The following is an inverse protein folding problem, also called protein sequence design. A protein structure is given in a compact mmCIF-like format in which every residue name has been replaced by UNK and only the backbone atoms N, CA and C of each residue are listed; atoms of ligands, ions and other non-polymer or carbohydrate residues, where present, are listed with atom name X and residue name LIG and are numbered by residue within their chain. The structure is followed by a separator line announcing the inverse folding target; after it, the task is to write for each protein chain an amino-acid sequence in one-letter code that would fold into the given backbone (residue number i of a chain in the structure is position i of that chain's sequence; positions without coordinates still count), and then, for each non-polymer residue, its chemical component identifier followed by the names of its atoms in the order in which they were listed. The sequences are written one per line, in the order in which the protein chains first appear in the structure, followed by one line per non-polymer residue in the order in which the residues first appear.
data_IF_300898330065
#
_entry.id   IF_300898330065
#
_cell.length_a   1.000
_cell.length_b   1.000
_cell.length_c   1.000
_cell.angle_alpha   90.00
_cell.angle_beta   90.00
_cell.angle_gamma   90.00
#
_symmetry.space_group_name_H-M   'P 1'
#
loop_
_entity.id
_entity.type
_entity.pdbx_description
1 polymer ?
#
# COMPACT_ATOMS: atom_id res chain seq x y z
N UNK A 1 30.52 -44.21 13.83
CA UNK A 1 31.49 -43.09 15.06
C UNK A 1 30.43 -43.59 16.59
N UNK A 2 30.67 -43.34 17.58
CA UNK A 2 30.10 -43.26 18.92
C UNK A 2 29.65 -41.79 19.11
N UNK A 3 28.88 -41.16 20.09
CA UNK A 3 28.26 -39.68 20.37
C UNK A 3 29.95 -39.17 21.18
N UNK A 4 30.66 -39.62 21.97
CA UNK A 4 31.42 -39.22 22.63
C UNK A 4 32.64 -38.73 21.77
N UNK A 5 33.03 -39.72 20.64
CA UNK A 5 33.82 -39.32 19.83
C UNK A 5 33.59 -38.30 18.97
N UNK A 6 32.23 -38.38 18.58
CA UNK A 6 31.61 -37.11 17.12
C UNK A 6 30.99 -35.57 18.01
N UNK A 7 30.88 -35.40 19.73
CA UNK A 7 31.68 -34.20 20.08
C UNK A 7 32.98 -33.98 20.35
N UNK A 8 33.75 -34.72 21.03
CA UNK A 8 35.33 -34.64 21.13
C UNK A 8 35.80 -34.04 19.70
N UNK A 9 35.47 -34.62 18.37
CA UNK A 9 35.76 -34.25 17.10
C UNK A 9 35.46 -33.17 16.97
N UNK A 10 34.15 -32.41 17.11
CA UNK A 10 33.33 -31.12 16.54
C UNK A 10 33.35 -30.24 17.15
N UNK A 11 33.39 -30.66 18.87
CA UNK A 11 33.19 -29.47 19.82
C UNK A 11 33.94 -28.00 19.55
N UNK A 12 35.17 -27.99 18.96
CA UNK A 12 35.88 -26.61 19.33
C UNK A 12 35.15 -25.86 17.77
N UNK A 13 34.67 -26.37 16.92
CA UNK A 13 33.98 -25.82 15.90
C UNK A 13 32.61 -24.87 16.22
N UNK A 14 31.59 -25.84 17.05
CA UNK A 14 30.79 -25.54 18.04
C UNK A 14 30.95 -24.01 18.75
N UNK A 15 32.38 -24.67 19.36
CA UNK A 15 32.40 -23.52 20.36
C UNK A 15 33.12 -22.04 19.87
N UNK A 16 33.50 -22.57 18.88
CA UNK A 16 33.81 -21.19 17.90
C UNK A 16 32.65 -20.37 17.22
N UNK A 17 31.56 -21.24 16.88
CA UNK A 17 30.43 -20.73 16.64
C UNK A 17 29.18 -19.76 17.64
N UNK A 18 29.52 -20.45 18.62
CA UNK A 18 28.64 -19.86 19.74
C UNK A 18 29.61 -18.47 20.30
N UNK A 19 30.67 -18.10 20.21
CA UNK A 19 32.06 -17.26 20.47
C UNK A 19 31.40 -15.96 19.48
N UNK A 20 31.02 -16.60 17.71
CA UNK A 20 30.92 -15.99 16.52
C UNK A 20 29.10 -15.12 16.77
N UNK A 21 28.76 -16.12 17.15
CA UNK A 21 26.88 -15.67 17.88
C UNK A 21 26.92 -14.28 18.23
N UNK A 22 27.56 -14.35 19.42
CA UNK A 22 27.52 -13.36 20.85
C UNK A 22 28.35 -12.53 20.21
N UNK A 23 29.13 -12.40 19.44
CA UNK A 23 30.30 -11.30 18.56
C UNK A 23 29.43 -9.84 18.08
N UNK A 24 28.44 -10.97 17.10
CA UNK A 24 27.70 -10.71 15.69
C UNK A 24 26.22 -10.31 16.51
N UNK A 25 25.75 -10.81 17.66
CA UNK A 25 24.51 -10.39 18.21
C UNK A 25 24.89 -9.26 18.80
N UNK A 26 26.24 -8.41 19.35
CA UNK A 26 26.58 -7.78 20.30
C UNK A 26 26.94 -6.47 19.58
N UNK A 27 26.28 -6.23 18.37
CA UNK A 27 26.55 -5.26 17.01
C UNK A 27 27.90 -4.37 17.45
N UNK A 28 29.02 -5.25 17.41
CA UNK A 28 30.43 -4.38 17.68
C UNK A 28 30.47 -3.63 16.28
N UNK A 29 31.06 -2.52 16.25
CA UNK A 29 31.55 -1.37 15.66
C UNK A 29 32.48 -1.92 13.96
N UNK A 30 32.95 -3.13 14.25
CA UNK A 30 34.09 -3.57 14.01
C UNK A 30 33.86 -5.72 13.02
N UNK A 31 32.71 -5.60 12.87
CA UNK A 31 33.08 -6.57 12.00
C UNK A 31 33.08 -6.71 10.85
N UNK A 32 34.44 -7.50 10.12
CA UNK A 32 34.46 -7.52 8.76
C UNK A 32 33.97 -8.24 8.30
N UNK A 33 34.32 -8.29 6.75
CA UNK A 33 33.66 -9.35 6.04
C UNK A 33 34.16 -10.54 6.13
N UNK A 34 35.47 -10.74 6.81
CA UNK A 34 36.15 -12.06 6.89
C UNK A 34 35.12 -12.99 8.01
N UNK A 35 35.00 -11.89 9.14
CA UNK A 35 34.55 -12.46 10.18
C UNK A 35 32.90 -12.90 10.11
N UNK A 36 32.44 -12.13 9.15
CA UNK A 36 31.09 -12.50 8.25
C UNK A 36 31.14 -14.28 7.57
N UNK A 37 31.96 -14.02 6.52
CA UNK A 37 32.34 -15.40 5.60
C UNK A 37 32.50 -16.49 7.02
N UNK A 38 33.83 -16.60 7.84
CA UNK A 38 34.14 -17.42 8.80
C UNK A 38 33.18 -18.22 9.51
N UNK A 39 31.79 -16.94 9.54
CA UNK A 39 30.48 -17.34 10.68
C UNK A 39 29.80 -18.12 9.69
N UNK A 40 29.47 -18.08 8.50
CA UNK A 40 29.18 -18.65 7.21
C UNK A 40 29.57 -19.81 7.49
N UNK A 41 30.65 -19.88 6.92
CA UNK A 41 30.99 -21.23 6.96
C UNK A 41 30.92 -22.40 8.39
N UNK A 42 31.26 -21.84 9.07
CA UNK A 42 31.18 -22.45 10.93
C UNK A 42 29.50 -23.26 11.19
N UNK A 43 28.66 -21.90 10.54
CA UNK A 43 27.09 -22.80 10.65
C UNK A 43 27.03 -23.33 9.57
N UNK A 44 27.37 -23.40 8.35
CA UNK A 44 26.53 -24.78 6.91
C UNK A 44 27.65 -25.95 7.63
N UNK A 45 28.62 -26.29 8.06
CA UNK A 45 29.27 -27.22 8.83
C UNK A 45 28.15 -28.04 10.21
N UNK A 46 27.94 -26.89 11.03
CA UNK A 46 27.18 -27.18 12.16
C UNK A 46 25.41 -27.84 11.77
N UNK A 47 25.39 -27.17 10.52
CA UNK A 47 23.84 -27.47 9.99
C UNK A 47 24.30 -29.32 9.82
N UNK A 48 25.18 -29.04 8.96
CA UNK A 48 25.28 -30.69 8.38
C UNK A 48 25.91 -31.71 9.86
N UNK A 49 26.36 -31.34 10.96
CA UNK A 49 26.46 -32.34 12.60
C UNK A 49 25.25 -32.25 12.55
N UNK A 50 24.58 -31.56 12.72
CA UNK A 50 22.54 -31.47 13.28
C UNK A 50 22.27 -32.31 12.17
N UNK A 51 22.43 -32.50 11.20
CA UNK A 51 21.72 -33.38 10.07
C UNK A 51 22.36 -34.67 10.55
N UNK A 52 23.66 -35.36 10.49
CA UNK A 52 24.25 -36.44 11.13
C UNK A 52 23.23 -36.88 12.05
N UNK A 53 23.92 -35.43 13.66
CA UNK A 53 23.35 -36.10 14.49
C UNK A 53 21.85 -36.36 14.94
N UNK A 54 20.90 -35.80 14.39
CA UNK A 54 19.68 -36.37 14.24
C UNK A 54 19.20 -37.76 13.50
N UNK A 55 19.84 -38.45 12.86
CA UNK A 55 20.27 -39.46 11.76
C UNK A 55 20.38 -40.36 12.85
N UNK A 56 21.55 -40.44 13.65
CA UNK A 56 22.53 -41.19 14.16
C UNK A 56 22.52 -41.37 15.66
N UNK A 57 22.46 -40.32 16.03
CA UNK A 57 22.01 -39.92 17.76
C UNK A 57 20.57 -39.12 18.15
N UNK A 58 19.74 -39.00 17.37
CA UNK A 58 18.20 -38.14 17.54
C UNK A 58 17.79 -38.17 19.26
N UNK A 59 18.08 -39.01 20.14
CA UNK A 59 18.05 -38.76 21.59
C UNK A 59 18.87 -38.54 22.55
N UNK A 60 19.53 -38.05 21.60
CA UNK A 60 20.73 -37.42 22.63
C UNK A 60 20.97 -35.65 22.79
N UNK A 61 21.66 -35.42 23.97
CA UNK A 61 21.79 -34.23 24.15
C UNK A 61 22.49 -33.33 23.41
N UNK A 62 23.49 -33.44 22.55
CA UNK A 62 24.38 -33.05 21.57
C UNK A 62 23.47 -32.62 20.02
N UNK A 63 22.11 -33.60 20.09
CA UNK A 63 21.12 -32.96 19.34
C UNK A 63 20.69 -32.00 19.51
N UNK A 64 20.34 -31.49 20.71
CA UNK A 64 19.39 -30.78 20.78
C UNK A 64 20.17 -29.24 21.21
N UNK A 65 21.40 -29.38 21.64
CA UNK A 65 22.45 -28.55 21.63
C UNK A 65 22.62 -27.64 20.08
N UNK A 66 22.74 -28.76 19.24
CA UNK A 66 23.34 -28.35 17.85
C UNK A 66 22.05 -27.91 16.86
N UNK A 67 20.52 -28.58 17.49
CA UNK A 67 19.31 -27.77 17.20
C UNK A 67 19.55 -26.31 17.59
N UNK A 68 19.88 -26.18 18.40
CA UNK A 68 19.73 -24.87 19.11
C UNK A 68 20.77 -23.62 18.91
N UNK A 69 22.05 -24.29 18.63
CA UNK A 69 23.47 -23.76 17.90
C UNK A 69 22.65 -22.96 16.69
N UNK A 70 22.71 -24.15 16.00
CA UNK A 70 21.93 -23.73 14.47
C UNK A 70 20.36 -23.23 14.07
N UNK A 71 19.62 -23.52 14.63
CA UNK A 71 19.00 -21.67 14.83
C UNK A 71 19.09 -20.74 14.98
N UNK A 72 19.54 -20.26 16.27
CA UNK A 72 20.45 -19.27 16.77
C UNK A 72 21.23 -18.56 15.61
N UNK A 73 21.93 -19.40 14.82
CA UNK A 73 23.11 -18.60 14.16
C UNK A 73 22.24 -18.52 12.92
N UNK A 74 21.10 -19.34 12.39
CA UNK A 74 20.10 -19.19 11.29
C UNK A 74 19.69 -17.76 11.52
N UNK A 75 18.91 -17.77 12.73
CA UNK A 75 18.11 -16.67 12.56
C UNK A 75 19.17 -14.68 12.65
N UNK A 76 20.66 -14.88 12.93
CA UNK A 76 21.35 -14.14 12.97
C UNK A 76 22.03 -13.75 11.45
N UNK A 77 22.48 -15.03 10.51
CA UNK A 77 22.44 -14.86 9.46
C UNK A 77 21.35 -14.32 7.98
N UNK A 78 20.49 -14.44 8.34
CA UNK A 78 19.12 -14.39 7.71
C UNK A 78 18.15 -13.45 8.33
N UNK A 79 18.49 -12.43 9.50
CA UNK A 79 17.72 -11.39 9.92
C UNK A 79 18.08 -10.41 8.98
N UNK A 80 16.75 -10.59 8.65
CA UNK A 80 16.94 -9.79 6.71
C UNK A 80 17.79 -7.83 6.67
N UNK A 81 18.91 -8.08 6.30
CA UNK A 81 19.70 -7.06 6.01
C UNK A 81 19.54 -6.08 4.87
N UNK A 82 18.46 -5.51 5.05
CA UNK A 82 17.93 -4.03 4.54
C UNK A 82 17.37 -3.70 5.58
N UNK A 83 17.36 -2.50 6.31
CA UNK A 83 17.25 -1.66 7.44
C UNK A 83 15.28 -1.72 6.99
N UNK A 84 14.76 -2.15 7.73
CA UNK A 84 12.92 -1.88 6.96
C UNK A 84 13.27 -0.51 6.29
N UNK A 85 13.56 0.74 6.87
CA UNK A 85 13.35 1.96 6.63
C UNK A 85 13.47 2.13 4.94
N UNK A 86 15.20 1.56 4.79
CA UNK A 86 15.56 1.40 3.60
C UNK A 86 15.10 0.89 2.55
N UNK A 87 14.21 -0.40 2.91
CA UNK A 87 13.05 -1.01 1.94
C UNK A 87 11.97 -0.39 1.97
N UNK A 88 11.42 0.05 2.81
CA UNK A 88 10.56 1.21 2.84
C UNK A 88 10.41 2.83 1.87
N UNK A 89 11.52 3.46 2.02
CA UNK A 89 12.25 4.12 1.07
C UNK A 89 12.00 3.83 -0.41
N UNK A 90 12.69 2.82 -0.57
CA UNK A 90 13.12 2.30 -1.73
C UNK A 90 12.01 2.06 -2.51
N UNK A 91 10.96 1.62 -1.96
CA UNK A 91 9.60 1.18 -2.08
C UNK A 91 8.60 2.08 -2.50
N UNK A 92 8.42 3.40 -1.83
CA UNK A 92 8.03 4.93 -1.88
C UNK A 92 8.68 5.53 -3.12
N UNK A 93 10.18 5.75 -3.36
CA UNK A 93 10.51 6.46 -4.44
C UNK A 93 10.83 5.94 -5.66
N UNK A 94 10.59 4.45 -5.65
CA UNK A 94 11.12 3.59 -6.85
C UNK A 94 9.38 2.90 -6.86
N UNK A 95 9.56 1.65 -6.17
CA UNK A 95 8.66 0.54 -6.98
C UNK A 95 7.05 0.91 -6.90
N UNK A 96 6.80 2.30 -6.55
CA UNK A 96 5.34 2.69 -6.25
C UNK A 96 5.31 3.31 -7.64
N UNK A 97 6.12 4.25 -7.34
CA UNK A 97 5.76 5.00 -8.68
C UNK A 97 6.01 4.57 -10.09
N UNK A 98 6.83 3.34 -9.82
CA UNK A 98 7.17 2.34 -11.43
C UNK A 98 5.58 1.90 -11.81
N UNK A 99 4.77 1.42 -10.58
CA UNK A 99 3.85 0.62 -10.64
C UNK A 99 2.86 1.76 -11.06
N UNK A 100 2.82 2.66 -10.63
CA UNK A 100 1.57 4.01 -10.42
C UNK A 100 2.04 4.40 -12.38
N UNK A 101 3.45 4.85 -12.10
CA UNK A 101 3.61 5.60 -14.35
C UNK A 101 3.53 3.87 -15.15
N UNK A 102 3.38 2.70 -14.88
CA UNK A 102 2.79 1.57 -15.68
C UNK A 102 1.30 1.69 -15.81
N UNK A 103 0.43 2.16 -15.21
CA UNK A 103 -0.82 1.54 -14.84
C UNK A 103 -2.06 3.09 -14.99
N UNK A 104 -1.02 4.11 -14.98
CA UNK A 104 -1.76 5.90 -15.15
C UNK A 104 -3.03 5.66 -16.25
N UNK A 105 -3.11 4.78 -17.19
CA UNK A 105 -4.63 5.06 -18.30
C UNK A 105 -5.62 4.37 -17.03
N UNK A 106 -5.70 3.62 -16.22
CA UNK A 106 -6.74 2.41 -16.04
C UNK A 106 -6.93 3.88 -14.66
N UNK A 107 -6.28 4.57 -14.12
CA UNK A 107 -6.52 4.94 -13.07
C UNK A 107 -7.41 6.61 -13.65
N UNK A 108 -6.79 6.91 -14.59
CA UNK A 108 -7.79 8.40 -15.18
C UNK A 108 -8.99 7.08 -15.67
N UNK A 109 -9.36 6.03 -16.31
CA UNK A 109 -9.96 5.61 -16.68
C UNK A 109 -11.22 5.51 -15.34
N UNK A 110 -10.78 5.13 -14.34
CA UNK A 110 -11.32 4.93 -12.93
C UNK A 110 -11.85 6.46 -12.72
N UNK A 111 -10.73 7.30 -12.63
CA UNK A 111 -11.04 8.54 -12.54
C UNK A 111 -12.45 9.13 -13.33
N UNK A 112 -12.64 8.45 -14.52
CA UNK A 112 -14.07 9.23 -15.36
C UNK A 112 -15.04 8.46 -14.91
N UNK A 113 -15.17 7.05 -14.49
CA UNK A 113 -16.15 6.39 -14.24
C UNK A 113 -16.34 7.18 -12.71
N UNK A 114 -15.68 7.31 -12.05
CA UNK A 114 -16.42 8.40 -10.81
C UNK A 114 -16.61 9.61 -11.35
N UNK A 115 -16.05 10.12 -12.03
CA UNK A 115 -16.80 11.48 -12.42
C UNK A 115 -17.97 10.96 -13.27
N UNK A 116 -18.24 10.37 -14.39
CA UNK A 116 -19.50 9.94 -14.78
C UNK A 116 -20.94 9.92 -13.81
N UNK A 117 -20.50 8.88 -12.57
CA UNK A 117 -21.30 8.56 -12.00
C UNK A 117 -21.76 10.32 -11.02
N UNK A 118 -20.89 11.24 -10.62
CA UNK A 118 -21.08 12.05 -10.26
C UNK A 118 -21.50 13.41 -10.78
N UNK A 119 -21.51 13.21 -12.09
CA UNK A 119 -21.76 14.67 -13.01
C UNK A 119 -23.29 13.30 -13.62
N UNK A 120 -23.73 12.65 -13.26
CA UNK A 120 -25.21 12.20 -13.60
C UNK A 120 -25.86 12.17 -12.35
N UNK A 121 -25.64 12.03 -11.62
CA UNK A 121 -26.49 12.32 -10.06
C UNK A 121 -26.50 13.85 -9.62
N UNK A 122 -25.04 14.51 -9.85
CA UNK A 122 -25.81 15.95 -9.56
C UNK A 122 -26.40 16.81 -10.38
N UNK A 123 -26.54 16.30 -12.19
CA UNK A 123 -27.48 16.55 -12.82
C UNK A 123 -28.66 16.24 -12.41
N UNK A 124 -28.78 15.02 -11.96
CA UNK A 124 -30.22 14.54 -11.77
C UNK A 124 -31.26 14.97 -10.53
N UNK A 125 -29.94 15.61 -9.61
CA UNK A 125 -30.30 16.28 -7.74
C UNK A 125 -30.53 17.82 -8.35
N UNK A 126 -29.70 18.27 -9.10
CA UNK A 126 -29.55 19.58 -9.36
C UNK A 126 -31.51 19.63 -10.20
N UNK A 127 -32.00 19.21 -11.13
CA UNK A 127 -33.27 18.89 -11.51
C UNK A 127 -34.08 19.05 -10.71
N UNK A 128 -34.45 18.06 -9.64
CA UNK A 128 -35.26 17.92 -8.25
C UNK A 128 -34.53 17.13 -7.46
N UNK A 129 -34.55 18.22 -5.86
CA UNK A 129 -34.00 17.77 -4.84
C UNK A 129 -34.14 16.43 -4.12
N UNK A 130 -35.83 15.93 -4.26
CA UNK A 130 -35.93 14.64 -3.90
C UNK A 130 -35.38 13.13 -4.79
N UNK A 131 -34.83 13.68 -5.70
CA UNK A 131 -34.46 12.37 -6.84
C UNK A 131 -33.21 11.95 -5.50
N UNK A 132 -32.41 13.16 -4.49
CA UNK A 132 -31.52 12.69 -3.45
C UNK A 132 -31.98 11.25 -2.26
N UNK A 133 -33.28 10.83 -2.56
CA UNK A 133 -34.15 9.99 -1.77
C UNK A 133 -33.89 8.96 -2.41
N UNK A 134 -33.90 8.73 -3.54
CA UNK A 134 -33.87 7.33 -4.40
C UNK A 134 -32.47 7.15 -4.68
N UNK A 135 -31.30 7.76 -4.19
CA UNK A 135 -29.98 7.84 -4.74
C UNK A 135 -29.25 7.41 -3.06
N UNK A 136 -29.65 8.12 -2.20
CA UNK A 136 -29.38 7.82 -0.73
C UNK A 136 -29.67 7.11 -0.41
N UNK A 137 -29.16 6.31 0.41
CA UNK A 137 -29.92 5.21 1.42
C UNK A 137 -30.95 6.12 2.71
N UNK A 138 -31.94 5.55 2.99
CA UNK A 138 -33.04 6.22 3.84
C UNK A 138 -32.02 7.09 5.35
N UNK A 139 -31.08 5.78 5.81
CA UNK A 139 -30.69 6.54 7.13
C UNK A 139 -29.88 8.12 6.93
N UNK A 140 -28.96 7.48 5.88
CA UNK A 140 -27.89 8.56 5.35
C UNK A 140 -28.76 10.09 4.46
N UNK A 141 -30.31 9.82 4.14
CA UNK A 141 -30.77 11.23 3.45
C UNK A 141 -31.64 11.71 4.89
N UNK A 142 -31.87 11.14 5.57
CA UNK A 142 -32.43 12.00 7.45
C UNK A 142 -31.22 12.45 7.90
N UNK A 143 -30.14 12.03 8.10
CA UNK A 143 -28.99 12.36 8.82
C UNK A 143 -28.38 13.90 8.20
N UNK A 144 -28.31 14.09 6.88
CA UNK A 144 -27.95 15.21 5.91
C UNK A 144 -28.80 16.42 6.36
N UNK A 145 -28.25 17.17 7.26
CA UNK A 145 -29.00 18.53 7.61
C UNK A 145 -27.66 19.91 6.67
N UNK A 146 -28.20 20.48 5.42
CA UNK A 146 -27.38 21.24 4.78
C UNK A 146 -26.77 22.44 5.94
N UNK A 147 -27.93 22.80 6.86
CA UNK A 147 -27.93 23.94 7.61
C UNK A 147 -26.84 23.85 8.66
N UNK A 148 -26.45 22.18 9.18
CA UNK A 148 -26.15 21.86 10.52
C UNK A 148 -24.45 21.87 10.01
N UNK A 149 -24.45 21.95 8.60
CA UNK A 149 -22.80 22.10 7.96
C UNK A 149 -21.49 23.58 9.19
N UNK A 150 -20.62 22.81 9.65
CA UNK A 150 -19.84 23.47 10.56
C UNK A 150 -20.28 24.19 11.70
N UNK A 151 -21.57 24.10 12.09
CA UNK A 151 -22.19 24.37 13.60
C UNK A 151 -22.28 23.69 14.58
N UNK A 152 -21.67 22.22 14.53
CA UNK A 152 -20.70 21.43 15.52
C UNK A 152 -19.37 21.48 15.78
N UNK A 153 -19.20 22.73 16.27
CA UNK A 153 -17.78 23.01 16.64
C UNK A 153 -17.86 22.83 18.40
N UNK A 154 -17.61 21.76 18.71
CA UNK A 154 -17.26 21.27 19.68
C UNK A 154 -17.47 19.62 19.94
N UNK A 155 -18.41 19.28 19.86
CA UNK A 155 -19.10 18.00 20.73
C UNK A 155 -18.96 16.68 20.02
N UNK A 156 -18.31 17.01 18.97
CA UNK A 156 -17.74 15.56 17.88
C UNK A 156 -16.54 14.96 18.01
N UNK A 157 -16.19 14.30 18.78
CA UNK A 157 -14.68 13.57 18.59
C UNK A 157 -14.09 13.28 17.90
N UNK A 158 -13.38 14.43 17.10
CA UNK A 158 -12.81 14.33 15.60
C UNK A 158 -11.72 13.00 15.10
N UNK A 159 -10.89 13.05 16.18
CA UNK A 159 -10.12 11.38 15.65
C UNK A 159 -11.28 10.19 15.91
N UNK A 160 -12.23 10.17 16.27
CA UNK A 160 -13.10 9.34 16.18
C UNK A 160 -13.83 9.10 14.58
N UNK A 161 -14.57 10.25 14.77
CA UNK A 161 -15.50 10.69 13.15
C UNK A 161 -14.23 10.08 11.85
N UNK A 162 -13.25 10.48 12.19
CA UNK A 162 -12.11 10.85 11.00
C UNK A 162 -11.72 9.40 10.79
N UNK A 163 -11.39 8.41 11.93
CA UNK A 163 -11.11 7.03 11.90
C UNK A 163 -12.44 6.54 11.07
N UNK A 164 -13.31 6.61 11.34
CA UNK A 164 -14.56 6.24 11.13
C UNK A 164 -14.90 6.27 8.80
N UNK A 165 -14.66 7.88 8.80
CA UNK A 165 -14.67 8.12 7.82
C UNK A 165 -13.24 7.51 6.84
N UNK A 166 -11.97 7.49 7.35
CA UNK A 166 -11.03 6.99 6.60
C UNK A 166 -10.63 5.34 6.40
N UNK A 167 -11.78 4.60 7.46
CA UNK A 167 -11.90 3.20 7.32
C UNK A 167 -13.01 3.18 6.28
N UNK A 168 -14.31 3.89 6.12
CA UNK A 168 -14.88 3.57 4.56
C UNK A 168 -13.92 3.71 3.54
N UNK A 169 -13.38 4.67 3.33
CA UNK A 169 -12.42 4.98 2.13
C UNK A 169 -11.46 4.36 2.12
N UNK A 170 -10.89 3.61 2.99
CA UNK A 170 -10.08 2.51 2.89
C UNK A 170 -10.49 1.41 2.34
N UNK A 171 -11.71 0.80 2.87
CA UNK A 171 -12.38 -0.31 2.52
C UNK A 171 -13.28 -0.08 1.07
N UNK A 172 -13.88 1.06 0.85
CA UNK A 172 -14.11 1.34 -1.04
C UNK A 172 -12.64 1.23 -1.41
N UNK A 173 -11.59 1.44 -1.23
CA UNK A 173 -10.40 1.28 -2.33
C UNK A 173 -10.22 -0.23 -2.07
N UNK A 174 -9.87 -0.59 -1.30
CA UNK A 174 -10.11 -2.62 -1.09
C UNK A 174 -11.23 -3.61 -2.29
N UNK A 175 -12.35 -2.76 -1.94
CA UNK A 175 -13.33 -3.17 -2.64
C UNK A 175 -13.41 -2.77 -4.35
N UNK A 176 -12.69 -1.87 -4.49
CA UNK A 176 -12.68 -1.65 -5.72
C UNK A 176 -11.80 -1.80 -6.47
N UNK A 177 -10.57 -2.42 -5.54
CA UNK A 177 -9.13 -3.16 -5.85
C UNK A 177 -10.30 -4.34 -5.95
N UNK A 178 -10.46 -5.04 -5.01
CA UNK A 178 -11.22 -6.56 -4.54
C UNK A 178 -12.38 -7.44 -6.48
N UNK A 179 -12.68 -5.71 -6.79
CA UNK A 179 -13.57 -5.79 -7.68
C UNK A 179 -12.75 -6.13 -9.36
N UNK A 180 -11.93 -6.06 -9.31
CA UNK A 180 -10.68 -6.15 -10.57
C UNK A 180 -11.08 -7.84 -10.77
N UNK A 181 -11.50 -8.96 -10.21
CA UNK A 181 -11.32 -10.37 -10.05
C UNK A 181 -13.04 -10.72 -10.73
N UNK A 182 -13.75 -10.19 -10.92
CA UNK A 182 -15.22 -10.02 -11.04
C UNK A 182 -15.01 -9.40 -12.83
N UNK A 183 -13.68 -9.78 -13.26
CA UNK A 183 -14.00 -8.90 -14.60
C UNK A 183 -13.40 -7.73 -14.49
N UNK A 184 -13.33 -7.02 -13.76
CA UNK A 184 -13.66 -5.34 -13.69
C UNK A 184 -14.84 -4.82 -13.14
N UNK A 185 -16.19 -5.09 -13.46
CA UNK A 185 -17.57 -5.33 -13.32
C UNK A 185 -17.57 -5.04 -11.83
N UNK A 186 -17.17 -5.21 -11.18
CA UNK A 186 -17.34 -5.36 -9.41
C UNK A 186 -16.03 -3.51 -9.19
N UNK A 187 -14.96 -3.54 -9.63
CA UNK A 187 -14.65 -2.23 -9.71
C UNK A 187 -15.43 -1.02 -10.55
N UNK A 188 -15.95 -1.54 -11.67
CA UNK A 188 -17.12 -0.59 -12.31
C UNK A 188 -18.08 0.23 -11.40
N UNK A 189 -18.78 -0.88 -10.49
CA UNK A 189 -19.25 -0.78 -9.78
C UNK A 189 -19.36 0.03 -8.56
N UNK A 190 -18.39 -0.05 -7.87
CA UNK A 190 -17.43 0.58 -6.92
C UNK A 190 -17.35 2.00 -7.08
N UNK A 191 -16.65 2.71 -8.37
CA UNK A 191 -16.09 3.38 -8.48
C UNK A 191 -17.20 4.28 -8.75
N UNK A 192 -18.52 4.23 -9.80
CA UNK A 192 -20.00 5.02 -10.38
C UNK A 192 -20.38 5.33 -9.17
N UNK A 193 -21.07 4.00 -8.17
CA UNK A 193 -21.66 4.31 -7.04
C UNK A 193 -21.18 5.14 -5.78
N UNK A 194 -19.93 5.42 -5.82
CA UNK A 194 -18.83 6.24 -5.01
C UNK A 194 -18.82 7.58 -5.75
N UNK A 195 -18.92 7.88 -6.93
CA UNK A 195 -19.00 8.79 -7.83
C UNK A 195 -20.92 9.26 -7.63
N UNK A 196 -21.82 8.66 -7.71
CA UNK A 196 -22.91 8.83 -7.44
C UNK A 196 -23.18 9.70 -6.16
N UNK A 197 -22.89 9.62 -5.24
CA UNK A 197 -23.03 9.68 -3.44
C UNK A 197 -22.27 11.19 -3.64
N UNK A 198 -21.13 11.61 -4.00
CA UNK A 198 -20.41 12.71 -4.16
C UNK A 198 -21.20 13.76 -4.99
N UNK A 199 -21.24 12.84 -5.96
CA UNK A 199 -21.76 13.97 -6.97
C UNK A 199 -23.80 14.66 -6.26
N UNK A 200 -24.64 13.67 -5.67
CA UNK A 200 -25.82 13.78 -5.20
C UNK A 200 -25.75 14.87 -3.91
N UNK A 201 -24.79 14.75 -3.22
CA UNK A 201 -24.49 15.74 -2.13
C UNK A 201 -24.11 16.62 -2.82
N UNK A 202 -22.61 16.80 -3.52
CA UNK A 202 -22.65 18.02 -4.47
C UNK A 202 -24.14 19.25 -4.82
N UNK A 203 -24.55 18.24 -4.92
CA UNK A 203 -25.86 19.11 -6.21
C UNK A 203 -27.16 19.51 -4.53
N UNK A 204 -26.65 19.13 -3.10
CA UNK A 204 -28.46 19.03 -2.83
C UNK A 204 -27.40 20.48 -1.84
N UNK A 205 -25.95 20.57 -1.60
CA UNK A 205 -25.11 21.66 -0.71
C UNK A 205 -25.30 22.72 -1.83
N UNK A 206 -25.08 22.66 -3.22
CA UNK A 206 -25.87 23.79 -4.03
C UNK A 206 -26.70 24.37 -4.02
N UNK A 207 -28.25 23.41 -3.90
CA UNK A 207 -29.77 24.11 -3.91
C UNK A 207 -29.58 24.44 -2.60
N UNK A 208 -28.73 24.51 -1.58
CA UNK A 208 -29.09 24.95 -0.13
C UNK A 208 -27.97 26.16 -0.29
N UNK A 209 -27.60 27.02 -1.09
CA UNK A 209 -26.42 27.86 -1.26
C UNK A 209 -25.08 27.69 -0.79
N UNK A 210 -24.82 26.71 -0.25
CA UNK A 210 -23.88 25.79 0.94
C UNK A 210 -22.50 25.22 0.04
N UNK A 211 -22.59 25.25 -1.17
CA UNK A 211 -21.44 24.76 -2.30
C UNK A 211 -20.16 25.02 -1.51
N UNK A 212 -19.61 26.41 -1.63
CA UNK A 212 -18.67 26.58 -1.24
C UNK A 212 -17.82 25.94 0.57
N UNK A 213 -18.93 26.01 1.48
CA UNK A 213 -18.77 25.52 2.51
C UNK A 213 -18.42 23.79 2.36
N UNK A 214 -19.68 23.35 1.65
CA UNK A 214 -19.35 21.99 1.82
C UNK A 214 -18.00 21.75 0.66
N UNK A 215 -17.71 22.37 -0.40
CA UNK A 215 -16.33 21.99 -0.82
C UNK A 215 -15.08 22.13 -0.16
N UNK A 216 -15.23 22.93 0.95
CA UNK A 216 -13.76 23.82 1.73
C UNK A 216 -14.13 22.21 2.92
N UNK A 217 -14.82 21.88 3.26
CA UNK A 217 -14.92 20.64 4.08
C UNK A 217 -14.44 19.37 3.17
N UNK A 218 -14.71 19.28 2.08
CA UNK A 218 -14.60 17.91 1.75
C UNK A 218 -12.82 18.16 1.14
N UNK A 219 -12.49 19.06 -0.05
CA UNK A 219 -11.58 19.00 -0.70
C UNK A 219 -9.81 18.78 -0.29
N UNK A 220 -9.87 19.66 1.25
CA UNK A 220 -8.65 19.21 1.76
C UNK A 220 -8.02 18.22 2.14
N UNK A 221 -8.97 16.81 2.03
CA UNK A 221 -8.56 15.54 2.30
C UNK A 221 -9.16 14.80 1.37
N UNK A 222 -10.27 14.95 0.44
CA UNK A 222 -11.11 14.44 -0.58
C UNK A 222 -10.00 14.19 -1.74
N UNK A 223 -9.42 15.09 -2.21
CA UNK A 223 -8.24 15.02 -3.25
C UNK A 223 -7.87 13.98 -3.34
N UNK A 224 -7.15 13.72 -1.40
CA UNK A 224 -5.39 12.71 -1.58
C UNK A 224 -6.23 11.17 -1.56
N UNK A 225 -7.39 11.11 -0.56
CA UNK A 225 -8.37 10.32 -0.71
C UNK A 225 -8.93 9.40 -2.09
N UNK A 226 -9.48 10.29 -3.15
CA UNK A 226 -9.91 10.52 -4.31
C UNK A 226 -8.84 9.59 -5.47
N UNK A 227 -7.34 10.03 -5.01
CA UNK A 227 -6.40 10.04 -5.74
C UNK A 227 -6.06 8.64 -5.07
N UNK A 228 -5.80 8.08 -3.78
CA UNK A 228 -5.92 6.75 -3.40
C UNK A 228 -6.79 5.65 -4.12
N UNK A 229 -8.11 6.08 -3.98
CA UNK A 229 -9.16 5.53 -4.94
C UNK A 229 -9.18 4.91 -6.12
N UNK A 230 -8.59 5.96 -7.07
CA UNK A 230 -8.53 6.09 -8.48
C UNK A 230 -7.21 4.63 -8.55
N UNK A 231 -6.36 5.15 -7.91
CA UNK A 231 -5.35 4.36 -7.86
C UNK A 231 -5.36 2.57 -7.71
N UNK A 232 -6.66 2.64 -6.68
CA UNK A 232 -7.01 0.95 -6.22
C UNK A 232 -8.14 0.57 -7.54
N UNK A 233 -8.54 1.63 -7.31
CA UNK A 233 -9.79 1.59 -9.31
C UNK A 233 -9.05 1.07 -10.24
N UNK A 234 -7.95 2.00 -10.57
CA UNK A 234 -7.56 1.31 -11.72
C UNK A 234 -6.40 0.10 -12.08
N UNK A 235 -6.30 -0.19 -10.59
CA UNK A 235 -5.56 -1.65 -10.41
C UNK A 235 -6.13 -2.65 -10.90
N UNK A 236 -7.67 -2.32 -10.22
CA UNK A 236 -8.96 -3.23 -10.26
C UNK A 236 -9.38 -3.46 -11.45
N UNK A 237 -10.00 -2.16 -12.47
CA UNK A 237 -9.66 -1.95 -13.69
C UNK A 237 -8.60 -3.15 -14.66
N UNK A 238 -7.67 -3.04 -14.35
CA UNK A 238 -6.63 -3.23 -15.17
C UNK A 238 -6.20 -4.84 -14.78
N UNK A 239 -6.70 -5.38 -13.98
CA UNK A 239 -6.79 -6.55 -13.68
C UNK A 239 -7.92 -7.54 -14.05
N UNK A 240 -9.01 -7.01 -13.89
CA UNK A 240 -10.35 -7.06 -14.64
C UNK A 240 -9.90 -7.33 -16.34
N UNK A 241 -9.32 -6.72 -16.91
CA UNK A 241 -8.98 -6.39 -17.86
C UNK A 241 -7.48 -7.54 -18.74
N UNK A 242 -6.90 -7.64 -17.66
CA UNK A 242 -6.00 -8.95 -17.96
C UNK A 242 -6.47 -10.26 -17.75
N UNK A 243 -7.57 -10.58 -17.15
CA UNK A 243 -8.55 -11.84 -16.76
C UNK A 243 -9.44 -12.11 -18.24
N UNK A 244 -9.69 -10.90 -18.81
CA UNK A 244 -10.54 -10.51 -19.99
C UNK A 244 -9.53 -11.22 -21.24
N UNK A 245 -8.83 -10.50 -21.32
CA UNK A 245 -7.46 -10.38 -22.50
C UNK A 245 -6.11 -10.46 -21.94
N UNK A 246 -6.06 -11.88 -21.49
CA UNK A 246 -4.53 -12.43 -20.49
C UNK A 246 -3.68 -12.22 -22.29
N UNK A 247 -3.70 -12.91 -22.98
CA UNK A 247 -2.54 -12.74 -24.16
C UNK A 247 -1.80 -14.34 -24.13
N UNK A 248 -0.83 -14.25 -23.78
CA UNK A 248 0.15 -15.25 -24.23
C UNK A 248 0.28 -16.09 -22.94
N UNK A 249 -0.77 -15.47 -21.65
CA UNK A 249 -0.39 -16.30 -20.47
C UNK A 249 -2.31 -16.72 -19.80
N UNK A 250 -2.30 -17.82 -19.03
CA UNK A 250 -3.38 -18.14 -18.86
C UNK A 250 -3.45 -17.19 -17.75
N UNK A 251 -5.31 -17.04 -17.44
CA UNK A 251 -5.98 -16.54 -16.50
C UNK A 251 -5.50 -16.74 -15.29
N UNK A 252 -5.02 -17.29 -14.56
CA UNK A 252 -4.85 -18.03 -13.60
C UNK A 252 -3.21 -17.32 -13.05
N UNK A 253 -2.37 -17.23 -13.86
CA UNK A 253 -1.13 -16.46 -13.99
C UNK A 253 -1.22 -15.20 -13.84
N UNK A 254 -2.06 -14.31 -14.56
CA UNK A 254 -2.14 -13.01 -14.84
C UNK A 254 -2.92 -12.53 -13.80
N UNK A 255 -4.02 -13.33 -12.71
CA UNK A 255 -4.72 -12.97 -11.51
C UNK A 255 -3.55 -13.18 -10.37
N UNK A 256 -2.55 -13.99 -10.23
CA UNK A 256 -1.76 -14.02 -9.80
C UNK A 256 -0.60 -12.76 -9.88
N UNK A 257 -0.33 -12.71 -11.13
CA UNK A 257 0.50 -11.41 -11.25
C UNK A 257 -0.26 -10.06 -11.03
N UNK A 258 -1.06 -9.62 -11.33
CA UNK A 258 -1.86 -8.61 -11.34
C UNK A 258 -2.20 -8.28 -9.67
N UNK A 259 -3.19 -9.11 -9.10
CA UNK A 259 -3.23 -9.37 -7.51
C UNK A 259 -1.67 -8.97 -6.45
N UNK A 260 -0.57 -9.16 -7.04
CA UNK A 260 0.29 -9.03 -6.19
C UNK A 260 1.44 -7.40 -6.77
N UNK A 261 0.63 -7.10 -8.07
CA UNK A 261 1.02 -5.79 -8.29
C UNK A 261 0.04 -4.79 -7.70
N UNK A 262 -0.73 -4.89 -7.42
CA UNK A 262 -2.12 -4.10 -7.06
C UNK A 262 -1.97 -4.35 -5.69
N UNK A 263 -2.10 -5.37 -5.03
CA UNK A 263 -1.81 -4.94 -3.61
C UNK A 263 -0.39 -4.07 -3.53
N UNK A 264 1.02 -4.12 -4.10
CA UNK A 264 1.57 -3.36 -3.84
C UNK A 264 1.32 -2.06 -3.71
N UNK A 265 0.37 -1.45 -4.76
CA UNK A 265 -0.41 -0.31 -5.26
C UNK A 265 -1.28 -0.02 -3.90
N UNK A 266 -2.16 -0.57 -3.56
CA UNK A 266 -2.94 -0.29 -1.91
C UNK A 266 -2.12 -0.31 -1.33
N UNK A 267 -0.95 -0.97 -0.85
CA UNK A 267 0.04 -0.38 0.23
C UNK A 267 0.77 0.71 0.09
N UNK A 268 1.06 1.11 -1.56
CA UNK A 268 1.79 2.50 -1.41
C UNK A 268 0.35 3.55 -1.31
N UNK A 269 -0.97 3.11 -1.01
CA UNK A 269 -2.03 4.32 -0.89
C UNK A 269 -1.93 4.69 0.60
N UNK A 270 -1.56 3.52 1.27
CA UNK A 270 -1.82 3.72 2.96
C UNK A 270 -1.45 5.25 3.50
N UNK A 271 -0.32 5.87 2.72
CA UNK A 271 0.23 7.34 3.39
C UNK A 271 -0.75 8.17 2.81
N UNK A 272 -1.42 8.34 1.83
CA UNK A 272 -2.29 8.83 0.80
C UNK A 272 -3.68 8.91 2.35
N UNK A 273 -4.21 7.94 2.71
CA UNK A 273 -5.33 7.69 3.07
C UNK A 273 -4.79 8.11 5.14
N UNK A 274 -3.58 7.71 5.43
CA UNK A 274 -3.21 8.58 6.68
C UNK A 274 -3.32 10.03 6.77
N UNK A 275 -2.26 10.76 5.77
CA UNK A 275 -2.49 12.35 5.29
C UNK A 275 -4.08 12.82 5.54
N UNK A 276 -5.22 11.98 4.56
CA UNK A 276 -6.39 12.65 4.43
C UNK A 276 -6.77 12.13 6.05
N UNK A 277 -6.75 11.43 6.73
CA UNK A 277 -7.22 11.17 8.23
C UNK A 277 -6.86 12.21 8.58
N UNK A 278 -5.79 12.82 8.71
CA UNK A 278 -4.94 13.99 9.61
C UNK A 278 -5.37 14.84 9.20
N UNK A 279 -5.67 15.26 8.13
CA UNK A 279 -6.54 16.35 7.22
C UNK A 279 -7.60 16.37 7.77
N UNK A 280 -8.83 15.19 7.75
CA UNK A 280 -9.89 15.10 8.17
C UNK A 280 -10.25 15.02 9.95
N UNK A 281 -9.35 14.66 10.26
CA UNK A 281 -9.52 14.92 12.17
C UNK A 281 -9.04 15.86 12.99
N UNK A 282 -8.18 17.17 12.23
CA UNK A 282 -7.74 18.05 12.85
C UNK A 282 -7.75 19.54 11.69
N UNK A 283 -8.21 19.29 10.73
CA UNK A 283 -7.54 20.45 9.97
C UNK A 283 -9.82 20.85 9.20
N UNK A 284 -10.48 19.72 9.14
CA UNK A 284 -12.06 19.87 8.75
C UNK A 284 -12.66 20.03 9.92
N UNK A 285 -12.23 20.00 11.24
CA UNK A 285 -13.23 20.60 12.25
C UNK A 285 -12.86 21.31 12.72
N UNK A 286 -11.48 21.62 12.62
CA UNK A 286 -11.00 23.23 13.04
C UNK A 286 -12.04 24.36 12.26
N UNK A 287 -11.82 25.73 13.32
CA UNK A 287 -11.87 26.91 13.27
C UNK A 287 -11.74 27.94 12.26
N UNK A 288 -10.47 27.32 11.84
CA UNK A 288 -10.03 28.09 10.52
C UNK A 288 -10.71 28.86 9.36
N UNK A 289 -10.11 29.45 8.87
CA UNK A 289 -11.38 30.11 7.98
C UNK A 289 -11.33 29.08 6.46
N UNK A 290 -12.42 29.23 5.39
CA UNK A 290 -12.90 28.38 4.75
C UNK A 290 -11.14 28.47 3.50
N UNK A 291 -10.85 29.64 3.22
CA UNK A 291 -9.99 29.92 2.56
C UNK A 291 -8.50 29.16 2.78
N UNK A 292 -8.69 29.43 4.46
CA UNK A 292 -7.18 28.07 4.76
C UNK A 292 -7.58 26.84 4.37
N UNK A 293 -8.35 26.27 4.35
CA UNK A 293 -8.89 24.70 4.32
C UNK A 293 -8.79 24.33 2.48
N UNK A 294 -9.01 25.72 2.08
CA UNK A 294 -8.77 25.78 0.76
C UNK A 294 -6.76 25.51 0.25
N UNK A 295 -6.47 26.59 0.96
CA UNK A 295 -4.87 26.99 0.83
C UNK A 295 -4.40 25.56 1.13
N UNK A 296 -4.74 24.30 2.47
CA UNK A 296 -4.60 23.15 2.93
C UNK A 296 -4.69 22.29 1.29
N UNK A 297 -5.90 22.20 0.78
CA UNK A 297 -6.25 21.38 -0.32
C UNK A 297 -4.91 21.74 -1.59
N UNK A 298 -4.91 22.91 -1.67
CA UNK A 298 -3.65 23.04 -2.67
C UNK A 298 -2.23 22.66 -2.89
N UNK A 299 -2.13 22.75 -1.25
CA UNK A 299 -0.72 22.32 -0.58
C UNK A 299 -0.60 20.49 -1.08
N UNK A 300 -1.75 20.05 -0.55
CA UNK A 300 -1.78 18.77 -0.89
C UNK A 300 -1.59 17.90 -2.25
N UNK A 301 -2.68 18.53 -3.01
CA UNK A 301 -2.32 18.69 -4.39
C UNK A 301 -1.00 18.74 -5.28
N UNK A 302 0.05 19.82 -3.98
CA UNK A 302 0.81 20.49 -4.91
C UNK A 302 1.63 19.28 -4.66
N UNK A 303 2.01 18.80 -3.39
CA UNK A 303 2.75 18.18 -2.82
C UNK A 303 3.33 16.46 -3.36
N UNK A 304 1.66 16.13 -3.75
CA UNK A 304 1.63 14.94 -4.72
C UNK A 304 2.04 14.97 -6.04
N UNK A 305 1.31 15.89 -6.57
CA UNK A 305 2.13 16.26 -7.94
C UNK A 305 3.36 16.31 -8.18
N UNK A 306 4.24 16.64 -7.15
CA UNK A 306 5.63 17.05 -7.06
C UNK A 306 6.09 15.78 -6.75
N UNK A 307 5.42 14.96 -5.76
CA UNK A 307 6.10 13.59 -5.25
C UNK A 307 5.98 12.81 -7.23
N UNK A 308 4.92 12.96 -7.82
CA UNK A 308 4.60 11.89 -8.27
C UNK A 308 6.13 12.40 -9.83
N UNK A 309 6.19 13.52 -9.82
CA UNK A 309 6.82 14.08 -11.03
C UNK A 309 8.60 13.80 -10.40
N UNK A 310 8.84 13.72 -9.67
CA UNK A 310 10.01 13.70 -9.22
C UNK A 310 10.14 12.11 -9.67
N UNK A 311 9.62 11.42 -8.70
CA UNK A 311 9.86 10.31 -9.01
C UNK A 311 9.68 9.74 -10.40
N UNK A 312 9.01 10.04 -11.37
CA UNK A 312 9.12 10.44 -13.05
C UNK A 312 10.30 10.70 -13.50
N UNK A 313 11.07 11.42 -13.03
CA UNK A 313 12.64 12.09 -13.58
C UNK A 313 13.58 11.28 -12.71
N UNK A 314 13.34 10.74 -11.56
CA UNK A 314 14.55 9.66 -11.15
C UNK A 314 14.05 8.56 -12.04
N UNK A 315 12.92 7.77 -12.32
CA UNK A 315 12.72 6.60 -13.22
C UNK A 315 13.47 6.99 -14.64
N UNK A 316 13.58 7.95 -15.27
CA UNK A 316 14.02 8.43 -16.42
C UNK A 316 15.51 8.43 -16.42
N UNK A 317 16.40 8.66 -15.21
CA UNK A 317 17.89 8.99 -14.82
C UNK A 317 18.07 7.28 -14.76
N UNK A 318 17.03 6.62 -14.22
CA UNK A 318 17.76 4.79 -14.16
C UNK A 318 17.30 4.42 -15.36
N UNK A 319 16.87 4.28 -16.22
CA UNK A 319 16.90 3.29 -17.19
C UNK A 319 17.80 4.40 -18.16
N UNK A 320 18.72 2.82 -18.71
CA UNK A 320 20.09 2.52 -18.94
C UNK A 320 19.78 3.48 -20.55
N UNK A 321 20.78 3.92 -20.70
CA UNK A 321 20.85 5.01 -21.84
C UNK A 321 20.62 3.95 -23.39
N UNK A 322 20.22 4.31 -24.03
CA UNK A 322 19.63 3.59 -25.51
C UNK A 322 21.30 3.62 -26.06
N UNK A 323 21.80 2.56 -25.78
CA UNK A 323 22.60 1.66 -26.63
C UNK A 323 21.90 0.88 -27.93
N UNK A 324 21.41 1.45 -28.57
CA UNK A 324 20.46 0.89 -30.27
C UNK A 324 21.70 -0.54 -30.24
N UNK A 325 21.15 -1.08 -29.47
CA UNK A 325 21.71 -2.48 -30.60
C UNK A 325 20.58 -2.83 -31.55
N UNK A 326 21.09 -2.53 -32.38
CA UNK A 326 19.75 -2.39 -34.19
C UNK A 326 19.60 -4.36 -34.09
N UNK A 327 19.30 -5.00 -33.47
CA UNK A 327 17.96 -6.21 -33.54
C UNK A 327 18.06 -6.78 -34.97
N UNK A 328 18.34 -5.77 -36.27
CA UNK A 328 17.88 -6.33 -37.65
C UNK A 328 18.56 -6.93 -38.09
N UNK A 329 19.83 -7.37 -37.93
CA UNK A 329 20.65 -7.90 -38.84
C UNK A 329 21.05 -9.80 -38.16
N UNK A 330 20.01 -10.12 -37.86
CA UNK A 330 19.25 -11.74 -37.66
C UNK A 330 18.31 -11.98 -38.42
N UNK A 331 17.45 -12.04 -39.23
CA UNK A 331 16.85 -12.84 -40.68
C UNK A 331 17.30 -12.19 -41.80
#
# INVERSE_FOLDING_TARGET
MNVKQFVKQYREEWEQLEQSVTILHKRSKKITSADIHQFQRLYQKAAQHLSYSQTYFPEEDVTQYLNELVSKSHNLLYKDQISSLKQIQHFFSTTFIHLLLDQWKFVIIAMFLFMMGALASYISVLQDPLHMYSILPADLAHSIDPNSLGTNNGEIDGPTMSAAIMTNNIQVAILAFAGGVTFGVGTIYVLISNGILVGALAALYWHYGKAYDFWAYIVPHGMVELTAIFIAGGAGLLMGYKLLVPGHFSRNYQLKLQAKRSVQLLLGTIPLFVIAGLIEGYITPSAISLEAKYFVAVITVIGLTAYILIGKVLRKAQAPGHHRTNWRDFD
#
